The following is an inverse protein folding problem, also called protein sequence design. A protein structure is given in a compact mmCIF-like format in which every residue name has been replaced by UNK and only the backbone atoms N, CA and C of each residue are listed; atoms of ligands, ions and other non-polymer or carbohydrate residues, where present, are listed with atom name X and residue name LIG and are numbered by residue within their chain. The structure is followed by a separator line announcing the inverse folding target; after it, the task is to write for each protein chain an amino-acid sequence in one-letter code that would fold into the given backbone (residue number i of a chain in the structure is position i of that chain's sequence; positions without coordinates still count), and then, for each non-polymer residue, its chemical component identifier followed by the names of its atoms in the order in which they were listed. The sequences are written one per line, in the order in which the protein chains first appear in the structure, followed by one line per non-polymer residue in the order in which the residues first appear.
data_IF_111793207009
#
_entry.id   IF_111793207009
#
_cell.length_a   1.000
_cell.length_b   1.000
_cell.length_c   1.000
_cell.angle_alpha   90.00
_cell.angle_beta   90.00
_cell.angle_gamma   90.00
#
_symmetry.space_group_name_H-M   'P 1'
#
loop_
_entity.id
_entity.type
_entity.pdbx_description
1 polymer ?
#
# COMPACT_ATOMS: atom_id res chain seq x y z
N UNK A 1 -16.43 0.61 7.77
CA UNK A 1 -15.71 0.04 6.77
C UNK A 1 -14.10 -0.48 6.99
N UNK A 2 -14.05 -1.58 6.42
CA UNK A 2 -12.56 -1.80 6.59
C UNK A 2 -11.73 -2.22 4.94
N UNK A 3 -10.65 -1.63 5.08
CA UNK A 3 -10.24 -2.08 3.73
C UNK A 3 -9.99 -3.43 3.76
N UNK A 4 -8.51 -4.30 2.42
CA UNK A 4 -7.98 -4.89 2.60
C UNK A 4 -6.95 -5.08 3.78
N UNK A 5 -6.81 -6.03 4.38
CA UNK A 5 -5.95 -6.32 5.72
C UNK A 5 -5.18 -7.45 5.78
N UNK A 6 -4.01 -7.14 5.65
CA UNK A 6 -2.42 -7.95 6.04
C UNK A 6 -2.59 -8.75 6.81
N UNK A 7 -2.23 -10.07 6.49
CA UNK A 7 -1.83 -11.39 7.77
C UNK A 7 -0.91 -10.89 8.41
N UNK A 8 -1.06 -10.56 10.00
CA UNK A 8 -0.19 -10.48 11.17
C UNK A 8 1.20 -10.98 11.25
N UNK A 9 1.04 -12.52 10.66
CA UNK A 9 2.31 -13.13 10.74
C UNK A 9 3.31 -12.08 9.67
N UNK A 10 2.99 -11.83 8.39
CA UNK A 10 3.69 -11.04 7.14
C UNK A 10 3.88 -9.48 8.12
N UNK A 11 3.46 -9.40 8.75
CA UNK A 11 3.68 -7.85 9.50
C UNK A 11 4.70 -8.03 10.44
N UNK A 12 4.51 -8.93 11.38
CA UNK A 12 5.63 -9.26 12.65
C UNK A 12 6.63 -9.72 11.86
N UNK A 13 6.76 -10.50 11.10
CA UNK A 13 8.34 -11.04 10.12
C UNK A 13 8.89 -9.60 10.09
N UNK A 14 8.20 -8.41 9.26
CA UNK A 14 9.06 -7.47 9.25
C UNK A 14 9.16 -6.45 9.98
N UNK A 15 9.09 -6.52 10.94
CA UNK A 15 8.90 -5.60 12.54
C UNK A 15 9.07 -4.25 12.40
N UNK A 16 8.77 -3.43 10.81
CA UNK A 16 8.72 -2.30 10.55
C UNK A 16 7.62 -1.94 10.08
N UNK A 17 7.61 -0.95 9.33
CA UNK A 17 6.21 -0.19 8.47
C UNK A 17 6.84 -0.13 6.80
N UNK A 18 7.63 -1.31 6.07
CA UNK A 18 7.93 -1.03 5.21
C UNK A 18 6.87 -0.75 4.18
N UNK A 19 7.34 -0.03 2.51
CA UNK A 19 7.40 0.17 1.79
C UNK A 19 6.37 -1.08 0.86
N UNK A 20 5.24 -1.55 0.55
CA UNK A 20 4.72 -2.83 -0.31
C UNK A 20 3.80 -2.06 -1.64
N UNK A 21 4.08 -3.05 -2.60
CA UNK A 21 3.54 -2.84 -3.58
C UNK A 21 1.96 -3.93 -3.78
N UNK A 22 0.70 -3.26 -3.74
CA UNK A 22 -0.16 -3.77 -3.51
C UNK A 22 -0.82 -3.92 -5.25
N UNK A 23 -1.42 -5.43 -5.24
CA UNK A 23 -1.22 -5.82 -6.91
C UNK A 23 -3.19 -5.76 -6.51
N UNK A 24 -4.39 -5.46 -7.54
CA UNK A 24 -5.66 -5.84 -7.25
C UNK A 24 -5.79 -5.94 -9.13
N UNK A 25 -6.47 -6.87 -9.22
CA UNK A 25 -7.36 -7.16 -10.44
C UNK A 25 -6.36 -6.77 -11.68
N UNK A 26 -5.03 -6.30 -11.56
CA UNK A 26 -3.65 -6.17 -12.65
C UNK A 26 -3.19 -5.03 -12.16
N UNK A 27 -4.05 -4.19 -10.97
CA UNK A 27 -3.60 -2.81 -10.67
C UNK A 27 -2.84 -2.56 -9.53
N UNK A 28 -1.56 -2.09 -9.69
CA UNK A 28 -0.48 -2.04 -9.09
C UNK A 28 -0.16 -0.67 -8.33
N UNK A 29 -0.11 -0.46 -6.87
CA UNK A 29 0.31 0.49 -6.62
C UNK A 29 1.17 0.56 -4.97
N UNK A 30 1.77 1.58 -5.16
CA UNK A 30 3.40 1.27 -3.56
C UNK A 30 1.99 2.05 -2.47
N UNK A 31 2.23 1.36 -1.35
CA UNK A 31 1.32 1.90 -0.07
C UNK A 31 2.66 1.34 1.26
N UNK A 32 1.55 1.59 2.09
CA UNK A 32 2.79 1.06 3.53
C UNK A 32 1.52 0.66 4.48
N UNK A 33 1.56 -0.76 5.01
CA UNK A 33 1.08 -0.87 6.43
C UNK A 33 0.72 -0.23 6.93
N UNK A 34 -0.59 -0.05 7.27
CA UNK A 34 -0.50 1.05 8.55
C UNK A 34 -0.54 -0.16 10.02
N UNK A 35 0.08 0.05 11.07
CA UNK A 35 0.20 -0.41 12.53
C UNK A 35 -1.11 0.01 13.06
N UNK A 36 -2.30 -0.53 13.12
CA UNK A 36 -3.38 0.21 14.22
C UNK A 36 -3.83 -1.09 14.97
N UNK A 37 -3.21 -0.87 16.14
CA UNK A 37 -3.68 -2.03 17.44
C UNK A 37 -4.29 -3.43 16.91
N UNK A 38 -3.54 -4.53 16.26
CA UNK A 38 -3.96 -5.57 15.70
C UNK A 38 -4.47 -5.73 14.45
N UNK A 39 -4.49 -4.76 14.03
CA UNK A 39 -5.52 -4.84 12.35
C UNK A 39 -3.91 -4.40 11.46
N UNK A 40 -4.10 -4.85 9.82
CA UNK A 40 -2.85 -4.25 9.65
C UNK A 40 -4.18 -3.63 8.05
N UNK A 41 -4.76 -2.46 8.18
CA UNK A 41 -5.39 -2.96 6.74
C UNK A 41 -4.61 -1.64 5.71
N UNK A 42 -4.57 -2.07 4.66
CA UNK A 42 -4.14 -1.38 3.51
C UNK A 42 -4.72 -0.22 3.39
N UNK A 43 -4.35 1.07 2.67
CA UNK A 43 -5.40 1.77 2.78
C UNK A 43 -5.92 1.78 1.37
N UNK A 44 -6.62 1.68 0.72
CA UNK A 44 -7.45 1.44 -0.54
C UNK A 44 -8.06 3.25 -0.88
N UNK A 45 -7.85 3.97 -1.42
CA UNK A 45 -8.28 5.58 -1.83
C UNK A 45 -9.49 5.03 -3.26
N UNK A 46 -10.39 6.50 -3.42
CA UNK A 46 -11.08 5.99 -4.43
C UNK A 46 -10.35 6.25 -5.60
N UNK A 47 -9.30 6.53 -6.10
CA UNK A 47 -8.55 6.37 -7.02
C UNK A 47 -8.31 4.92 -7.22
N UNK A 48 -6.91 4.44 -6.21
CA UNK A 48 -6.73 2.63 -6.54
C UNK A 48 -8.16 1.83 -6.57
N UNK A 49 -9.46 1.99 -5.85
CA UNK A 49 -10.45 1.69 -5.94
C UNK A 49 -10.96 1.14 -7.36
N UNK A 50 -11.47 2.24 -8.18
CA UNK A 50 -12.02 2.48 -9.45
C UNK A 50 -11.26 2.20 -10.57
N UNK A 51 -9.80 2.30 -10.23
CA UNK A 51 -8.32 1.46 -11.38
C UNK A 51 -8.85 -0.19 -11.02
N UNK A 52 -9.11 -0.63 -10.17
CA UNK A 52 -8.93 -1.89 -10.03
C UNK A 52 -10.08 -2.73 -9.78
N UNK A 53 -11.36 -1.82 -10.23
CA UNK A 53 -12.56 -2.04 -10.31
C UNK A 53 -13.53 -3.12 -9.78
N UNK A 54 -12.83 -2.51 -7.91
CA UNK A 54 -13.52 -2.88 -7.10
C UNK A 54 -14.95 -2.37 -5.69
N UNK A 55 -15.97 -2.99 -5.93
CA UNK A 55 -16.58 -3.22 -5.22
C UNK A 55 -16.46 -3.13 -3.58
N UNK A 56 -17.57 -2.01 -3.07
CA UNK A 56 -17.56 -2.14 -1.58
C UNK A 56 -18.22 -3.38 -0.80
N UNK A 57 -17.46 -4.12 -0.06
CA UNK A 57 -18.40 -5.32 0.43
C UNK A 57 -18.54 -6.45 -0.21
N UNK A 58 -17.27 -6.35 -1.52
CA UNK A 58 -17.02 -7.49 -1.90
C UNK A 58 -15.57 -8.51 -1.55
N UNK A 59 -15.52 -9.66 -1.31
CA UNK A 59 -14.24 -10.45 -0.81
C UNK A 59 -13.50 -10.57 -2.66
N UNK A 60 -12.25 -9.93 -2.37
CA UNK A 60 -11.42 -9.50 -3.68
C UNK A 60 -10.01 -10.29 -2.97
N UNK A 61 -9.15 -10.72 -4.01
CA UNK A 61 -7.74 -11.21 -4.02
C UNK A 61 -7.29 -10.08 -4.18
N UNK A 62 -5.72 -10.24 -2.99
CA UNK A 62 -5.09 -8.80 -2.66
C UNK A 62 -3.77 -9.18 -2.28
N UNK A 63 -2.84 -9.13 -3.54
CA UNK A 63 -1.36 -9.28 -3.73
C UNK A 63 -0.64 -8.35 -3.11
N UNK A 64 0.25 -8.58 -2.15
CA UNK A 64 0.92 -7.86 -1.11
C UNK A 64 2.73 -8.25 -1.32
N UNK A 65 3.03 -7.60 -1.98
CA UNK A 65 4.51 -7.89 -2.14
C UNK A 65 5.35 -6.48 -1.26
N UNK A 66 6.65 -7.46 -0.94
CA UNK A 66 7.35 -6.39 0.05
C UNK A 66 8.35 -5.50 -1.18
N UNK A 67 7.98 -4.21 -0.92
CA UNK A 67 8.99 -3.52 -2.03
C UNK A 67 10.36 -2.64 -1.03
N UNK A 68 11.08 -3.86 -1.19
CA UNK A 68 12.44 -3.55 -0.87
C UNK A 68 13.64 -2.57 -1.33
N UNK A 69 12.59 -2.32 -2.68
CA UNK A 69 13.40 -0.85 -3.68
C UNK A 69 14.07 0.19 -3.09
N UNK A 70 15.29 0.74 -2.97
CA UNK A 70 15.32 1.76 -2.19
C UNK A 70 14.75 3.13 -2.84
N UNK A 71 14.39 3.92 -1.56
CA UNK A 71 13.37 5.18 -1.94
C UNK A 71 14.22 5.99 -2.78
N UNK A 72 13.43 6.33 -3.93
CA UNK A 72 14.19 7.00 -5.28
C UNK A 72 13.92 8.64 -4.62
N UNK A 73 15.15 9.33 -4.21
CA UNK A 73 14.64 10.64 -3.56
C UNK A 73 15.00 11.95 -5.30
N UNK A 74 13.90 11.85 -6.01
CA UNK A 74 13.81 13.27 -6.52
C UNK A 74 14.39 13.78 -6.28
N UNK A 75 15.52 15.10 -5.73
CA UNK A 75 15.90 16.06 -5.36
C UNK A 75 15.08 17.21 -6.02
N UNK A 76 14.28 17.93 -5.40
CA UNK A 76 13.09 19.03 -6.19
C UNK A 76 14.16 20.21 -6.98
N UNK A 77 14.01 19.90 -7.68
CA UNK A 77 14.61 20.98 -8.98
C UNK A 77 14.51 22.62 -7.79
N UNK A 78 16.06 22.97 -7.42
CA UNK A 78 16.47 24.30 -6.34
C UNK A 78 15.45 25.08 -7.77
N UNK A 79 14.26 26.08 -7.02
CA UNK A 79 14.50 27.31 -7.23
C UNK A 79 15.47 28.31 -7.64
N UNK A 80 15.59 28.72 -8.96
CA UNK A 80 16.73 29.79 -8.91
C UNK A 80 16.57 31.11 -7.94
N UNK A 81 17.50 31.48 -7.84
CA UNK A 81 17.57 32.55 -7.28
C UNK A 81 17.00 33.88 -7.75
N UNK A 82 16.49 34.55 -6.74
CA UNK A 82 15.41 35.94 -7.43
C UNK A 82 16.63 36.72 -8.40
#
# INVERSE_FOLDING_TARGET
MRGPEVQSEVVEALGARPPLTVTINGHCWKNRVALVCGCHPIGLGHADRQAADVEIGEAIEVEVELDTAPPIVVEPAASPPP
#
